data_IF_341937731285
#
_entry.id   IF_341937731285
#
_cell.length_a   1.000
_cell.length_b   1.000
_cell.length_c   1.000
_cell.angle_alpha   90.00
_cell.angle_beta   90.00
_cell.angle_gamma   90.00
#
_symmetry.space_group_name_H-M   'P 1'
#
loop_
_entity.id
_entity.type
_entity.pdbx_description
1 polymer ?
#
# COMPACT_ATOMS: atom_id res chain seq x y z
N UNK A 1 -5.66 8.86 11.17
CA UNK A 1 -5.43 8.86 13.02
C UNK A 1 -4.29 9.94 13.15
N UNK A 2 -4.89 10.55 14.21
CA UNK A 2 -3.66 11.75 14.37
C UNK A 2 -2.81 11.44 15.96
N UNK A 3 -1.53 10.87 15.84
CA UNK A 3 -1.11 10.44 17.44
C UNK A 3 -0.44 11.65 18.02
N UNK A 4 -0.57 12.78 17.97
CA UNK A 4 -0.09 14.65 18.99
C UNK A 4 -0.96 15.11 18.16
N UNK A 5 -0.74 16.17 19.37
CA UNK A 5 -1.71 17.71 19.02
C UNK A 5 -0.32 18.53 19.35
N UNK A 6 -0.56 20.23 18.76
CA UNK A 6 0.06 20.65 19.38
C UNK A 6 -0.23 21.85 20.40
N UNK A 7 -0.09 22.20 21.35
CA UNK A 7 -0.85 23.12 22.48
C UNK A 7 0.41 23.79 23.05
N UNK A 8 0.45 25.18 22.70
CA UNK A 8 1.48 26.28 23.22
C UNK A 8 2.42 25.97 22.67
N UNK A 9 2.61 25.69 21.28
CA UNK A 9 4.04 25.16 20.33
C UNK A 9 4.96 24.13 20.70
N UNK A 10 4.26 23.59 22.02
CA UNK A 10 4.45 22.54 22.53
C UNK A 10 3.94 20.82 21.74
N UNK A 11 4.46 19.79 21.53
CA UNK A 11 4.23 18.21 20.96
C UNK A 11 3.78 17.84 22.18
N UNK A 12 2.47 17.56 22.65
CA UNK A 12 1.68 16.73 23.33
C UNK A 12 1.41 15.90 22.07
N UNK A 13 1.68 14.21 22.80
CA UNK A 13 1.39 13.13 22.53
C UNK A 13 0.44 12.51 23.16
N UNK A 14 -0.29 11.81 22.18
CA UNK A 14 -2.01 11.20 22.61
C UNK A 14 -2.13 10.24 23.27
N UNK A 15 -0.69 9.38 23.02
CA UNK A 15 -0.73 7.98 23.19
C UNK A 15 0.64 8.01 23.93
N UNK A 16 0.65 8.28 25.48
CA UNK A 16 2.10 8.38 26.50
C UNK A 16 2.89 7.06 26.61
N UNK A 17 1.99 6.13 26.93
CA UNK A 17 2.31 4.53 27.11
C UNK A 17 2.03 3.70 25.80
N UNK A 18 3.29 3.07 25.90
CA UNK A 18 3.63 1.83 24.50
C UNK A 18 2.81 1.35 24.45
N UNK A 19 2.17 0.41 25.27
CA UNK A 19 1.30 -0.86 25.21
C UNK A 19 0.03 0.07 24.24
N UNK A 20 -0.24 1.05 24.56
CA UNK A 20 -1.63 1.62 24.65
C UNK A 20 -1.56 2.04 22.72
N UNK A 21 -0.46 2.82 22.69
CA UNK A 21 0.26 3.18 21.45
C UNK A 21 0.39 1.76 20.31
N UNK A 22 0.68 0.86 20.79
CA UNK A 22 0.73 -0.26 20.40
C UNK A 22 -0.13 -0.78 19.81
N UNK A 23 -1.03 -0.87 20.79
CA UNK A 23 -2.69 -1.74 20.74
C UNK A 23 -3.58 -0.65 19.37
N UNK A 24 -3.88 0.61 20.19
CA UNK A 24 -4.38 1.34 19.27
C UNK A 24 -4.35 1.70 17.64
N UNK A 25 -2.85 2.24 17.40
CA UNK A 25 -2.13 2.55 16.37
C UNK A 25 -1.63 1.53 15.90
N UNK A 26 -0.32 1.35 15.77
CA UNK A 26 0.44 0.19 15.43
C UNK A 26 -0.12 -0.79 14.92
N UNK A 27 -0.96 -1.55 15.65
CA UNK A 27 -1.60 -2.95 15.03
C UNK A 27 -2.69 -3.22 14.41
N UNK A 28 -3.74 -1.64 14.98
CA UNK A 28 -4.49 -1.57 13.86
C UNK A 28 -4.22 -0.84 12.45
N UNK A 29 -3.36 0.27 12.36
CA UNK A 29 -2.68 0.60 11.21
C UNK A 29 -1.73 -0.46 10.53
N UNK A 30 -1.46 -1.55 11.07
CA UNK A 30 -0.74 -2.78 10.09
C UNK A 30 -1.83 -3.34 9.63
N UNK A 31 -2.73 -3.58 10.25
CA UNK A 31 -3.53 -4.22 9.86
C UNK A 31 -4.26 -3.87 8.43
N UNK A 32 -4.63 -2.59 8.57
CA UNK A 32 -5.29 -1.89 7.54
C UNK A 32 -3.97 -1.76 6.70
N UNK A 33 -2.91 -1.61 6.29
CA UNK A 33 -2.02 -1.74 5.59
C UNK A 33 -1.82 -3.19 5.22
N UNK A 34 -1.57 -4.10 5.83
CA UNK A 34 -2.02 -5.54 5.24
C UNK A 34 -3.03 -5.99 4.64
N UNK A 35 -4.22 -5.43 4.49
CA UNK A 35 -5.50 -5.67 3.78
C UNK A 35 -6.01 -4.78 2.36
N UNK A 36 -5.31 -3.22 2.17
CA UNK A 36 -5.30 -2.65 1.37
C UNK A 36 -3.92 -1.98 0.53
N UNK A 37 -2.82 -2.72 0.89
CA UNK A 37 -1.47 -2.78 -0.19
C UNK A 37 -0.89 -4.07 -0.20
N UNK A 38 -0.21 -3.67 -1.28
CA UNK A 38 0.42 -5.18 -1.30
C UNK A 38 1.69 -5.54 -0.57
N UNK A 39 1.85 -4.81 0.67
CA UNK A 39 2.90 -5.41 1.61
C UNK A 39 2.13 -6.55 2.23
N UNK A 40 2.49 -7.59 1.76
CA UNK A 40 2.50 -9.26 2.15
C UNK A 40 2.68 -9.32 3.54
N UNK A 41 3.66 -8.77 3.91
CA UNK A 41 4.35 -8.91 5.09
C UNK A 41 4.82 -7.80 6.41
N UNK A 42 4.70 -7.26 7.19
CA UNK A 42 4.69 -5.98 7.92
C UNK A 42 5.19 -6.60 9.50
N UNK A 43 6.22 -6.11 9.90
CA UNK A 43 6.45 -6.78 11.22
C UNK A 43 6.59 -5.37 12.19
N UNK A 44 6.77 -4.84 13.47
CA UNK A 44 7.14 -4.04 14.36
C UNK A 44 7.49 -4.90 15.44
N UNK A 45 8.90 -4.70 15.63
CA UNK A 45 9.80 -5.16 16.47
C UNK A 45 10.39 -4.40 18.02
N UNK A 46 10.45 -4.42 18.34
CA UNK A 46 11.55 -3.17 19.76
C UNK A 46 12.78 -3.70 19.22
N UNK A 47 13.52 -2.64 18.65
CA UNK A 47 14.89 -2.30 18.52
C UNK A 47 15.54 -1.82 20.10
N UNK A 48 15.23 -0.83 20.57
CA UNK A 48 16.61 -0.14 21.79
C UNK A 48 15.04 -0.38 23.13
N UNK A 49 15.52 -0.46 23.84
CA UNK A 49 15.20 0.23 25.27
C UNK A 49 16.20 1.03 26.12
N UNK A 50 15.36 2.09 26.77
CA UNK A 50 16.10 3.24 27.70
C UNK A 50 15.81 2.83 28.73
N UNK A 51 16.26 2.22 29.70
CA UNK A 51 16.27 1.29 30.56
C UNK A 51 14.46 0.72 30.65
N UNK A 52 13.52 0.61 31.10
CA UNK A 52 12.47 0.09 31.24
C UNK A 52 11.38 0.56 30.29
N UNK A 53 11.96 1.82 29.65
CA UNK A 53 10.83 2.40 28.43
C UNK A 53 11.34 1.79 26.87
N UNK A 54 10.47 1.26 26.18
CA UNK A 54 11.00 1.43 24.66
C UNK A 54 11.34 2.71 24.20
N UNK A 55 12.36 2.72 23.30
CA UNK A 55 12.89 3.85 22.69
C UNK A 55 12.87 3.79 21.18
N UNK A 56 13.44 2.73 20.44
CA UNK A 56 13.34 2.09 19.12
C UNK A 56 12.74 1.20 18.69
N UNK A 57 12.08 1.43 17.63
CA UNK A 57 11.50 0.25 16.67
C UNK A 57 12.04 0.05 15.83
N UNK A 58 12.21 -1.25 15.15
CA UNK A 58 12.38 -1.63 13.67
C UNK A 58 10.81 -2.03 13.27
N UNK A 59 10.92 -1.60 11.90
CA UNK A 59 10.35 -2.25 11.47
C UNK A 59 11.21 -2.64 10.46
N UNK A 60 10.17 -4.06 9.92
CA UNK A 60 10.31 -4.88 8.64
C UNK A 60 9.22 -5.46 8.12
N UNK A 61 9.29 -5.07 6.46
CA UNK A 61 8.58 -5.87 5.73
C UNK A 61 8.76 -6.09 4.35
N UNK A 62 7.81 -6.72 4.02
CA UNK A 62 7.86 -7.38 2.29
C UNK A 62 6.87 -7.24 1.39
N UNK A 63 6.94 -6.59 0.22
CA UNK A 63 6.06 -5.83 -1.11
C UNK A 63 6.37 -7.64 -1.85
N UNK A 64 5.03 -7.49 -1.96
CA UNK A 64 5.10 -8.55 -3.41
C UNK A 64 4.47 -7.61 -4.97
N UNK A 65 5.22 -6.94 -5.45
CA UNK A 65 4.89 -6.72 -6.66
C UNK A 65 4.00 -7.37 -7.49
N UNK A 66 3.58 -8.42 -7.61
CA UNK A 66 2.54 -9.03 -8.58
C UNK A 66 1.06 -8.84 -8.11
N UNK A 67 0.73 -8.15 -6.74
CA UNK A 67 -0.55 -8.78 -6.15
C UNK A 67 -1.15 -6.64 -6.42
N UNK A 68 -0.94 -6.41 -7.30
CA UNK A 68 -0.92 -5.00 -7.33
C UNK A 68 -1.18 -4.47 -8.92
N UNK A 69 -0.53 -5.81 -9.62
CA UNK A 69 -1.09 -5.96 -10.77
C UNK A 69 -2.83 -5.84 -10.62
N UNK A 70 -3.75 -4.60 -11.51
CA UNK A 70 -4.60 -4.86 -11.35
C UNK A 70 -5.35 -5.37 -12.59
N UNK A 71 -4.92 -6.38 -12.38
CA UNK A 71 -5.47 -8.05 -13.44
C UNK A 71 -6.04 -8.63 -12.26
N UNK A 72 -6.99 -8.14 -11.68
CA UNK A 72 -8.79 -8.50 -10.93
C UNK A 72 -9.14 -9.55 -11.97
N UNK A 73 -8.91 -10.71 -11.58
CA UNK A 73 -9.79 -12.12 -12.36
C UNK A 73 -10.93 -11.89 -13.04
N UNK A 74 -11.44 -10.15 -12.41
CA UNK A 74 -13.13 -10.02 -13.50
C UNK A 74 -12.06 -9.31 -14.76
N UNK A 75 -11.20 -9.25 -15.18
CA UNK A 75 -10.97 -8.23 -16.02
C UNK A 75 -10.76 -9.76 -17.47
N UNK A 76 -11.82 -10.97 -17.97
CA UNK A 76 -12.14 -11.14 -18.82
C UNK A 76 -12.52 -10.74 -19.89
N UNK A 77 -12.32 -9.27 -19.67
CA UNK A 77 -12.83 -8.23 -21.18
C UNK A 77 -12.21 -7.35 -21.80
N UNK A 78 -10.83 -7.69 -21.56
CA UNK A 78 -9.60 -7.09 -21.96
C UNK A 78 -9.73 -6.68 -23.74
N UNK A 79 -10.94 -7.18 -24.47
CA UNK A 79 -11.36 -7.39 -25.61
C UNK A 79 -12.92 -7.43 -25.76
N UNK A 80 -13.66 -6.63 -25.91
CA UNK A 80 -14.98 -6.80 -26.18
C UNK A 80 -14.83 -6.77 -27.92
N UNK A 81 -15.87 -7.53 -28.35
CA UNK A 81 -16.05 -7.57 -29.79
C UNK A 81 -16.15 -6.71 -30.38
N UNK A 82 -16.29 -5.24 -29.70
CA UNK A 82 -16.59 -4.00 -30.80
C UNK A 82 -14.97 -3.34 -30.42
N UNK A 83 -14.40 -3.46 -29.67
CA UNK A 83 -12.92 -3.77 -29.61
C UNK A 83 -11.97 -4.26 -30.51
N UNK A 84 -12.53 -5.46 -30.59
CA UNK A 84 -11.53 -6.07 -31.95
C UNK A 84 -11.68 -5.88 -32.97
N UNK A 85 -13.18 -5.30 -33.47
CA UNK A 85 -14.17 -4.98 -34.61
C UNK A 85 -13.32 -3.76 -35.19
N UNK A 86 -13.55 -2.81 -34.17
CA UNK A 86 -12.24 -1.63 -34.57
C UNK A 86 -11.45 -1.73 -34.83
N UNK A 87 -10.18 -2.33 -34.27
CA UNK A 87 -8.97 -2.78 -34.72
C UNK A 87 -8.64 -3.01 -36.36
N UNK A 88 -9.79 -4.17 -36.60
CA UNK A 88 -9.96 -4.76 -37.49
C UNK A 88 -9.99 -3.34 -38.56
N UNK A 89 -11.17 -2.51 -39.10
CA UNK A 89 -11.72 -1.59 -39.78
C UNK A 89 -10.17 -0.43 -39.26
N UNK A 90 -9.87 -0.10 -38.23
CA UNK A 90 -8.37 0.78 -38.44
C UNK A 90 -7.18 0.54 -39.42
N UNK A 91 -7.28 -0.83 -39.42
CA UNK A 91 -5.99 -1.61 -40.05
C UNK A 91 -6.32 -1.74 -41.26
N UNK A 92 -7.39 -2.15 -41.74
CA UNK A 92 -7.88 -1.55 -43.32
C UNK A 92 -7.86 -0.37 -43.72
N UNK A 93 -8.21 0.87 -42.98
CA UNK A 93 -8.17 2.05 -43.43
C UNK A 93 -6.46 3.04 -43.24
N UNK A 94 -5.64 2.23 -42.63
CA UNK A 94 -4.54 2.58 -42.04
C UNK A 94 -3.45 1.61 -42.19
N UNK A 95 -3.38 1.14 -43.09
CA UNK A 95 -2.31 -0.12 -43.95
C UNK A 95 -0.52 0.53 -43.58
N UNK A 96 -0.43 -0.56 -42.65
CA UNK A 96 1.13 -0.23 -42.09
C UNK A 96 2.31 0.15 -43.26
N UNK A 97 2.80 1.49 -42.66
CA UNK A 97 4.02 1.30 -44.11
C UNK A 97 4.47 0.37 -43.87
N UNK A 98 4.94 -0.34 -45.34
CA UNK A 98 6.08 -1.03 -45.71
C UNK A 98 7.21 -0.27 -45.69
N UNK A 99 8.06 0.07 -44.90
CA UNK A 99 9.60 0.37 -45.10
C UNK A 99 10.13 -0.21 -45.91
N UNK A 100 10.58 -0.02 -47.13
CA UNK A 100 11.50 -0.31 -47.69
C UNK A 100 13.02 -0.56 -47.25
#
# INVERSE_FOLDING_TARGET
LIAYTIEDDEVVYKYHEFPIFKREVINKAIKEIKEKTEIEFLSCLIESKEGRKVSVLRFEFLVSEDKFTGIDNETHEFMNDDDAAFLTEFDKVVPPKKNK
#
